data_IF_664661017620
#
_entry.id   IF_664661017620
#
_cell.length_a   1.000
_cell.length_b   1.000
_cell.length_c   1.000
_cell.angle_alpha   90.00
_cell.angle_beta   90.00
_cell.angle_gamma   90.00
#
_symmetry.space_group_name_H-M   'P 1'
#
loop_
_entity.id
_entity.type
_entity.pdbx_description
1 polymer ?
#
# COMPACT_ATOMS: atom_id res chain seq x y z
N UNK A 1 -2.72 4.12 22.70
CA UNK A 1 -3.45 4.12 21.91
C UNK A 1 -3.11 5.04 20.28
N UNK A 2 -2.69 6.47 21.03
CA UNK A 2 -2.10 7.19 19.65
C UNK A 2 -0.60 6.72 19.27
N UNK A 3 0.58 6.49 19.80
CA UNK A 3 1.59 6.10 19.96
C UNK A 3 2.22 4.61 19.23
N UNK A 4 1.03 3.65 19.81
CA UNK A 4 0.74 2.71 18.58
C UNK A 4 0.45 2.61 17.26
N UNK A 5 -0.68 3.71 16.53
CA UNK A 5 -1.03 4.38 15.61
C UNK A 5 0.22 4.49 15.09
N UNK A 6 0.69 5.63 15.74
CA UNK A 6 2.33 6.43 14.88
C UNK A 6 3.27 5.21 14.46
N UNK A 7 3.78 4.88 15.29
CA UNK A 7 4.86 3.28 15.52
C UNK A 7 4.41 2.24 14.18
N UNK A 8 3.57 1.79 14.35
CA UNK A 8 2.59 1.11 12.95
C UNK A 8 2.23 2.09 11.83
N UNK A 9 1.44 3.20 11.83
CA UNK A 9 1.97 4.16 10.49
C UNK A 9 3.15 4.38 10.31
N UNK A 10 4.39 4.76 10.73
CA UNK A 10 6.20 4.90 10.59
C UNK A 10 6.59 3.71 9.52
N UNK A 11 6.21 2.03 10.63
CA UNK A 11 6.57 0.87 9.71
C UNK A 11 5.95 0.71 8.40
N UNK A 12 4.71 0.74 8.59
CA UNK A 12 3.79 1.09 7.08
C UNK A 12 4.56 2.05 6.10
N UNK A 13 4.92 2.96 6.33
CA UNK A 13 5.98 3.74 5.53
C UNK A 13 7.18 3.06 5.22
N UNK A 14 7.95 3.27 6.39
CA UNK A 14 9.44 2.81 6.11
C UNK A 14 9.41 1.40 4.93
N UNK A 15 9.03 0.39 5.66
CA UNK A 15 8.83 -1.40 4.57
C UNK A 15 8.06 -1.45 3.45
N UNK A 16 7.12 -0.73 3.30
CA UNK A 16 6.43 -0.46 2.18
C UNK A 16 7.16 0.35 0.74
N UNK A 17 7.06 1.54 1.29
CA UNK A 17 7.65 2.64 0.72
C UNK A 17 8.89 1.85 0.34
N UNK A 18 9.87 1.12 0.84
CA UNK A 18 11.08 0.68 0.54
C UNK A 18 11.13 -0.23 -0.87
N UNK A 19 9.95 -1.30 -0.75
CA UNK A 19 10.03 -2.36 -1.56
C UNK A 19 9.34 -1.52 -2.88
N UNK A 20 8.65 -0.55 -2.83
CA UNK A 20 7.98 0.21 -4.08
C UNK A 20 9.53 0.81 -4.56
N UNK A 21 9.73 1.43 -3.91
CA UNK A 21 11.07 2.23 -4.11
C UNK A 21 12.22 1.19 -4.86
N UNK A 22 12.30 -0.08 -4.03
CA UNK A 22 13.26 -1.34 -5.09
C UNK A 22 12.87 -1.41 -6.21
N UNK A 23 11.43 -1.76 -6.39
CA UNK A 23 10.44 -1.80 -8.00
C UNK A 23 10.86 -0.99 -8.67
N UNK A 24 11.16 -0.04 -8.47
CA UNK A 24 11.03 1.27 -8.97
C UNK A 24 12.76 1.83 -9.66
N UNK A 25 13.63 1.57 -8.80
CA UNK A 25 14.76 1.21 -9.11
C UNK A 25 15.33 -0.33 -10.23
N UNK A 26 14.64 -1.82 -10.01
CA UNK A 26 14.88 -2.26 -10.64
C UNK A 26 14.52 -2.06 -12.32
N UNK A 27 13.24 -1.45 -12.27
CA UNK A 27 12.74 -1.22 -13.70
C UNK A 27 13.53 -0.02 -14.20
N UNK A 28 14.60 0.75 -13.65
CA UNK A 28 15.16 1.39 -14.20
C UNK A 28 16.38 1.26 -14.44
N UNK A 29 17.21 0.31 -13.84
CA UNK A 29 18.28 -0.56 -13.70
C UNK A 29 18.43 -1.45 -15.30
N UNK A 30 17.09 -1.57 -15.18
CA UNK A 30 16.83 -3.16 -16.36
C UNK A 30 16.28 -2.10 -18.10
N UNK A 31 16.23 -0.72 -17.43
CA UNK A 31 15.83 0.05 -18.71
C UNK A 31 14.46 -0.14 -19.60
N UNK A 32 13.54 -1.10 -18.86
CA UNK A 32 12.46 -1.58 -18.96
C UNK A 32 11.57 -0.24 -19.65
N UNK A 33 11.08 -0.50 -20.71
CA UNK A 33 10.28 0.23 -21.89
C UNK A 33 9.29 -0.13 -21.90
N UNK A 34 8.58 -0.84 -20.65
CA UNK A 34 7.15 -1.07 -20.70
C UNK A 34 5.84 -0.18 -20.46
N UNK A 35 4.86 -0.02 -21.29
CA UNK A 35 3.96 0.92 -21.12
C UNK A 35 2.98 0.67 -19.44
N UNK A 36 3.07 -0.59 -18.80
CA UNK A 36 2.72 -1.38 -17.99
C UNK A 36 3.22 -0.82 -16.94
N UNK A 37 4.23 -1.26 -16.70
CA UNK A 37 5.44 -0.73 -15.52
C UNK A 37 5.17 0.91 -15.66
N UNK A 38 5.20 1.69 -16.59
CA UNK A 38 4.86 2.89 -16.58
C UNK A 38 3.99 3.27 -16.00
N UNK A 39 2.35 2.36 -16.30
CA UNK A 39 1.33 2.92 -15.93
C UNK A 39 0.90 2.81 -14.56
N UNK A 40 1.51 1.80 -14.03
CA UNK A 40 1.77 1.34 -12.52
C UNK A 40 2.80 2.41 -11.75
N UNK A 41 3.61 2.71 -12.02
CA UNK A 41 4.45 3.88 -11.33
C UNK A 41 3.93 5.36 -11.35
N UNK A 42 2.58 5.29 -12.37
CA UNK A 42 2.09 6.68 -12.15
C UNK A 42 0.80 6.21 -11.18
N UNK A 43 -0.05 5.22 -10.64
CA UNK A 43 -0.75 5.31 -9.69
C UNK A 43 0.02 4.97 -8.39
N UNK A 44 1.49 4.13 -8.49
CA UNK A 44 2.10 4.84 -6.87
C UNK A 44 2.45 6.22 -6.66
N UNK A 45 2.61 6.64 -7.32
CA UNK A 45 3.23 8.21 -7.62
C UNK A 45 1.73 8.94 -6.56
N UNK A 46 0.22 8.70 -6.96
CA UNK A 46 -1.05 8.67 -6.75
C UNK A 46 -0.78 8.13 -5.16
N UNK A 47 -0.59 7.40 -4.86
CA UNK A 47 -0.94 6.47 -3.31
C UNK A 47 0.14 7.23 -2.71
N UNK A 48 1.42 7.55 -2.93
CA UNK A 48 2.07 7.49 -2.23
C UNK A 48 1.83 8.77 -1.04
N UNK A 49 1.48 10.26 -1.91
CA UNK A 49 0.48 11.22 -0.45
C UNK A 49 -0.42 11.09 0.03
N UNK A 50 -1.24 10.04 -0.12
CA UNK A 50 -2.31 9.10 0.50
C UNK A 50 -2.40 8.71 1.86
N UNK A 51 -1.01 7.57 1.21
CA UNK A 51 -0.45 7.42 2.87
C UNK A 51 0.27 8.15 3.45
N UNK A 52 1.08 9.38 2.67
CA UNK A 52 1.99 9.98 3.59
C UNK A 52 1.29 11.07 4.27
N UNK A 53 -0.34 11.62 3.81
CA UNK A 53 -1.34 11.92 4.82
C UNK A 53 -1.93 11.57 5.84
N UNK A 54 -2.34 10.05 5.37
CA UNK A 54 -2.78 9.19 6.55
C UNK A 54 -1.74 9.19 7.77
N UNK A 55 -0.47 8.80 7.35
CA UNK A 55 0.19 9.14 8.48
C UNK A 55 0.20 9.70 9.28
N UNK A 56 0.52 11.12 8.88
CA UNK A 56 0.39 12.79 9.49
C UNK A 56 -0.79 13.21 9.79
N UNK A 57 -1.94 12.96 9.48
CA UNK A 57 -3.51 12.96 9.95
C UNK A 57 -3.91 11.64 9.74
N UNK A 58 -3.78 10.57 11.34
CA UNK A 58 -4.88 9.02 10.99
C UNK A 58 -6.20 9.64 11.45
N UNK A 59 -7.08 8.77 10.35
CA UNK A 59 -8.50 8.49 10.30
C UNK A 59 -9.35 7.51 9.80
N UNK A 60 -10.10 7.56 9.99
CA UNK A 60 -10.68 5.76 9.86
C UNK A 60 -11.22 5.93 8.45
N UNK A 61 -11.70 7.13 8.14
CA UNK A 61 -12.21 7.50 6.62
C UNK A 61 -10.68 7.42 5.86
N UNK A 62 -9.76 8.04 6.36
CA UNK A 62 -8.87 7.91 5.49
C UNK A 62 -7.96 6.67 4.86
N UNK A 63 -8.05 6.00 5.95
CA UNK A 63 -7.60 4.51 6.03
C UNK A 63 -8.35 3.85 4.99
N UNK A 64 -9.78 3.63 5.12
CA UNK A 64 -10.84 3.16 4.39
C UNK A 64 -10.84 3.70 3.02
N UNK A 65 -10.68 4.88 2.56
CA UNK A 65 -9.82 5.34 1.10
C UNK A 65 -8.86 4.58 0.13
N UNK A 66 -7.88 4.49 1.76
CA UNK A 66 -6.36 4.09 1.05
C UNK A 66 -6.94 2.16 0.90
N UNK A 67 -7.41 1.61 1.89
CA UNK A 67 -7.43 0.71 1.46
C UNK A 67 -8.46 -0.03 0.37
N UNK A 68 -9.40 0.77 -0.25
CA UNK A 68 -9.85 0.65 -1.36
C UNK A 68 -9.11 1.02 -2.71
N UNK A 69 -8.31 1.76 -2.16
CA UNK A 69 -7.43 2.27 -3.29
C UNK A 69 -6.52 0.87 -3.69
N UNK A 70 -5.73 0.55 -2.81
CA UNK A 70 -5.00 -0.59 -2.57
C UNK A 70 -5.54 -1.56 -2.87
N UNK A 71 -6.45 -2.64 -2.92
CA UNK A 71 -7.36 -3.29 -3.32
C UNK A 71 -7.68 -3.42 -4.84
N UNK A 72 -8.15 -2.42 -5.47
CA UNK A 72 -8.10 -1.81 -6.98
C UNK A 72 -7.00 -1.69 -7.51
N UNK A 73 -5.74 -1.66 -6.87
CA UNK A 73 -4.59 -1.88 -7.65
C UNK A 73 -3.41 -3.25 -7.76
N UNK A 74 -3.94 -4.06 -6.41
CA UNK A 74 -4.20 -5.40 -6.30
C UNK A 74 -4.46 -6.20 -7.26
N UNK A 75 -5.87 -5.94 -7.73
CA UNK A 75 -6.63 -6.63 -8.31
C UNK A 75 -6.41 -6.54 -10.08
N UNK A 76 -5.66 -4.73 -10.40
CA UNK A 76 -5.10 -4.79 -11.66
C UNK A 76 -3.91 -5.26 -11.72
N UNK A 77 -3.04 -5.35 -10.76
CA UNK A 77 -1.53 -5.99 -11.07
C UNK A 77 -1.43 -7.21 -11.14
N UNK A 78 -2.93 -8.15 -10.39
CA UNK A 78 -3.15 -9.30 -11.26
C UNK A 78 -3.45 -9.32 -12.46
N UNK A 79 -4.20 -8.77 -13.28
CA UNK A 79 -4.67 -8.76 -14.63
C UNK A 79 -3.03 -8.47 -15.70
N UNK A 80 -2.20 -7.71 -14.94
CA UNK A 80 -1.17 -7.03 -15.36
C UNK A 80 0.12 -8.59 -15.49
N UNK A 81 -0.07 -9.03 -14.64
CA UNK A 81 0.89 -10.31 -14.15
C UNK A 81 0.16 -11.66 -15.01
N UNK A 82 -0.91 -11.54 -15.22
CA UNK A 82 -1.59 -12.88 -15.72
C UNK A 82 -1.19 -12.65 -17.30
N UNK A 83 -0.91 -11.49 -17.98
CA UNK A 83 -1.44 -10.90 -18.78
C UNK A 83 0.42 -10.42 -19.46
N UNK A 84 1.41 -10.91 -18.80
CA UNK A 84 2.83 -10.60 -19.20
C UNK A 84 3.74 -11.46 -19.62
N UNK A 85 3.90 -11.28 -20.68
CA UNK A 85 5.13 -12.23 -21.78
C UNK A 85 6.84 -12.10 -21.30
N UNK A 86 6.99 -10.29 -21.18
CA UNK A 86 7.95 -10.71 -20.69
C UNK A 86 8.79 -10.90 -19.05
N UNK A 87 9.44 -11.70 -18.75
CA UNK A 87 9.69 -11.95 -16.95
C UNK A 87 10.35 -10.84 -16.52
N UNK A 88 11.05 -9.60 -17.22
CA UNK A 88 11.49 -8.50 -16.33
C UNK A 88 10.49 -7.66 -16.15
N UNK A 89 9.50 -7.66 -16.55
CA UNK A 89 8.19 -6.87 -16.61
C UNK A 89 7.30 -7.42 -15.70
N UNK A 90 7.20 -8.98 -15.48
CA UNK A 90 6.60 -9.70 -14.21
C UNK A 90 7.05 -9.66 -12.76
N UNK A 91 8.19 -9.88 -13.25
CA UNK A 91 9.48 -9.39 -12.05
C UNK A 91 9.42 -7.86 -11.05
N UNK A 92 8.86 -6.78 -12.07
CA UNK A 92 8.86 -6.03 -11.55
C UNK A 92 7.55 -5.87 -10.90
N UNK A 93 6.63 -6.08 -11.60
CA UNK A 93 5.37 -6.23 -11.22
C UNK A 93 4.81 -7.11 -10.00
N UNK A 94 5.01 -8.42 -10.00
CA UNK A 94 5.07 -9.20 -8.83
C UNK A 94 5.71 -8.26 -7.51
N UNK A 95 6.92 -7.48 -7.81
CA UNK A 95 7.42 -7.03 -6.45
C UNK A 95 6.35 -5.54 -6.32
N UNK A 96 5.80 -5.21 -7.43
CA UNK A 96 4.78 -4.23 -6.54
C UNK A 96 3.56 -4.50 -5.99
N UNK A 97 3.00 -5.87 -6.42
CA UNK A 97 2.19 -6.48 -6.17
C UNK A 97 2.43 -7.21 -4.54
N UNK A 98 2.98 -8.22 -4.53
CA UNK A 98 3.73 -8.15 -2.96
C UNK A 98 3.50 -6.74 -2.26
N UNK A 99 4.07 -5.79 -2.67
CA UNK A 99 3.78 -4.09 -1.55
C UNK A 99 2.81 -3.92 -1.36
N UNK A 100 1.80 -3.67 -2.49
CA UNK A 100 0.47 -3.47 -2.37
C UNK A 100 -0.53 -4.68 -1.40
N UNK A 101 0.00 -5.90 -1.57
CA UNK A 101 -0.87 -7.05 -0.15
C UNK A 101 -0.10 -6.27 0.94
N UNK A 102 1.15 -6.12 1.00
CA UNK A 102 1.50 -6.37 2.15
C UNK A 102 1.04 -4.70 2.88
N UNK A 103 0.93 -3.71 2.16
CA UNK A 103 0.00 -2.46 2.70
C UNK A 103 -1.10 -2.88 3.05
N UNK A 104 -2.34 -3.88 2.42
CA UNK A 104 -3.94 -4.46 2.51
C UNK A 104 -3.52 -4.86 4.10
N UNK A 105 -2.91 -5.49 4.33
CA UNK A 105 -2.55 -5.94 5.70
C UNK A 105 -2.60 -5.25 6.71
N UNK A 106 -1.51 -4.30 6.79
CA UNK A 106 -0.99 -3.55 7.48
C UNK A 106 -2.45 -2.65 7.86
N UNK A 107 -3.26 -2.34 6.86
CA UNK A 107 -4.30 -1.12 6.54
C UNK A 107 -5.16 -2.16 7.56
N UNK A 108 -5.37 -3.18 7.48
CA UNK A 108 -6.74 -3.74 8.03
C UNK A 108 -6.45 -4.29 9.21
N UNK A 109 -5.04 -4.43 9.80
CA UNK A 109 -4.51 -4.46 11.43
C UNK A 109 -4.78 -3.12 11.98
N UNK A 110 -4.55 -2.16 11.12
CA UNK A 110 -4.97 -0.74 11.47
C UNK A 110 -6.58 -0.46 11.59
N UNK A 111 -6.98 -1.18 10.71
CA UNK A 111 -8.86 -0.81 11.18
C UNK A 111 -9.44 -1.52 12.00
N UNK A 112 -8.88 -2.95 12.25
CA UNK A 112 -9.44 -3.72 13.51
C UNK A 112 -8.43 -2.89 14.31
N UNK A 113 -7.90 -2.80 14.70
CA UNK A 113 -7.26 -1.88 16.39
C UNK A 113 -8.14 -0.54 16.53
N UNK A 114 -8.38 -0.05 15.42
CA UNK A 114 -9.29 0.91 15.68
C UNK A 114 -10.72 0.82 16.13
N UNK A 115 -11.34 0.26 15.32
CA UNK A 115 -12.60 -0.79 15.71
C UNK A 115 -12.99 -1.14 17.04
N UNK A 116 -11.56 -2.13 17.66
CA UNK A 116 -12.04 -2.58 18.31
C UNK A 116 -11.55 -1.56 19.77
N UNK A 117 -10.91 -0.26 19.76
CA UNK A 117 -10.35 0.28 20.07
C UNK A 117 -11.83 1.29 21.16
N UNK A 118 -12.59 1.46 20.01
CA UNK A 118 -13.72 2.64 19.92
C UNK A 118 -14.51 1.62 20.85
N UNK A 119 -14.98 0.42 20.24
CA UNK A 119 -15.73 -0.74 21.04
C UNK A 119 -15.38 -0.34 22.38
N UNK A 120 -14.01 -1.06 22.60
CA UNK A 120 -13.76 -1.04 24.34
C UNK A 120 -13.87 0.08 24.78
N UNK A 121 -13.73 1.44 24.52
CA UNK A 121 -14.04 2.55 24.77
C UNK A 121 -15.71 2.71 25.26
N UNK A 122 -16.36 2.13 24.36
CA UNK A 122 -17.42 2.40 24.32
C UNK A 122 -18.16 1.75 25.83
N UNK A 123 -17.62 0.60 25.83
CA UNK A 123 -18.04 -0.68 26.64
C UNK A 123 -17.13 0.05 28.19
N UNK A 124 -16.17 0.64 28.32
CA UNK A 124 -16.19 1.13 29.92
C UNK A 124 -16.85 2.74 29.93
N UNK A 125 -17.47 3.07 29.22
CA UNK A 125 -18.25 3.99 29.52
C UNK A 125 -19.88 4.00 29.89
N UNK A 126 -19.82 2.89 30.25
CA UNK A 126 -21.94 2.35 30.56
C UNK A 126 -22.21 1.93 32.18
#
# INVERSE_FOLDING_TARGET
>A
TRVQGTIVGTAVLGVVGNVLLEALRLAQRWSLRSSRVAEVAGQLRDLIPMVSAMVAQPSVKRLHEASLTALSLSAWLEDLLGSSQDPKEAAVLSKVDDAVRDLMIVFSAILCSAVLSEDYLHAEGA
#
